data_IF_716042730205
#
_entry.id   IF_716042730205
#
_cell.length_a   1.000
_cell.length_b   1.000
_cell.length_c   1.000
_cell.angle_alpha   90.00
_cell.angle_beta   90.00
_cell.angle_gamma   90.00
#
_symmetry.space_group_name_H-M   'P 1'
#
loop_
_entity.id
_entity.type
_entity.pdbx_description
1 polymer ?
#
# COMPACT_ATOMS: atom_id res chain seq x y z
N UNK A 1 2.82 8.98 -13.46
CA UNK A 1 4.30 8.14 -13.62
C UNK A 1 4.41 6.36 -13.05
N UNK A 2 3.88 6.60 -11.13
CA UNK A 2 3.79 5.58 -10.88
C UNK A 2 2.88 4.26 -11.03
N UNK A 3 1.94 4.77 -11.70
CA UNK A 3 0.92 3.62 -12.69
C UNK A 3 1.67 2.85 -13.61
N UNK A 4 2.12 3.76 -14.37
CA UNK A 4 3.00 3.17 -15.52
C UNK A 4 4.16 2.17 -15.35
N UNK A 5 5.13 2.24 -14.28
CA UNK A 5 5.81 1.36 -13.81
C UNK A 5 5.15 0.12 -12.64
N UNK A 6 3.61 0.39 -12.48
CA UNK A 6 2.99 -0.87 -11.91
C UNK A 6 2.74 -1.77 -13.39
N UNK A 7 2.25 -1.06 -13.95
CA UNK A 7 1.75 -1.78 -15.64
C UNK A 7 3.19 -2.35 -15.93
N UNK A 8 4.23 -1.74 -16.22
CA UNK A 8 5.50 -2.44 -16.74
C UNK A 8 6.07 -3.83 -15.52
N UNK A 9 5.78 -3.72 -14.47
CA UNK A 9 6.21 -4.80 -13.61
C UNK A 9 5.27 -6.17 -13.63
N UNK A 10 4.40 -5.01 -13.59
CA UNK A 10 3.00 -6.65 -13.85
C UNK A 10 3.29 -7.20 -15.22
N UNK A 11 3.36 -6.67 -16.23
CA UNK A 11 3.72 -7.67 -17.43
C UNK A 11 4.76 -8.68 -17.50
N UNK A 12 5.67 -7.52 -16.93
CA UNK A 12 7.30 -9.03 -16.48
C UNK A 12 7.18 -9.51 -15.46
N UNK A 13 6.54 -9.48 -14.13
CA UNK A 13 6.47 -10.03 -12.83
C UNK A 13 5.30 -10.56 -12.16
N UNK A 14 4.47 -11.05 -13.29
CA UNK A 14 2.97 -10.95 -12.04
C UNK A 14 3.12 -12.00 -11.22
N UNK A 15 4.20 -12.67 -10.93
CA UNK A 15 4.29 -13.54 -9.63
C UNK A 15 4.87 -12.69 -8.30
N UNK A 16 4.85 -11.60 -8.56
CA UNK A 16 5.37 -10.54 -7.70
C UNK A 16 4.95 -10.75 -6.09
N UNK A 17 5.58 -11.20 -4.91
CA UNK A 17 5.05 -11.31 -3.81
C UNK A 17 5.69 -10.41 -2.70
N UNK A 18 6.50 -9.62 -2.82
CA UNK A 18 7.19 -8.14 -2.18
C UNK A 18 7.60 -6.72 -2.91
N UNK A 19 6.66 -5.54 -2.34
CA UNK A 19 6.63 -4.33 -3.25
C UNK A 19 7.08 -3.64 -2.47
N UNK A 20 8.02 -2.91 -2.60
CA UNK A 20 8.43 -0.96 -1.55
C UNK A 20 8.04 -0.52 -2.39
N UNK A 21 7.11 0.50 -2.20
CA UNK A 21 7.01 1.73 -2.54
C UNK A 21 6.94 3.03 -1.35
N UNK A 22 7.75 2.89 -0.32
CA UNK A 22 8.40 3.25 0.35
C UNK A 22 8.58 4.97 0.09
N UNK A 23 8.52 6.39 -0.05
CA UNK A 23 8.78 7.38 -0.24
C UNK A 23 8.36 7.87 -1.26
N UNK A 24 7.62 7.16 -2.18
CA UNK A 24 6.83 7.77 -3.39
C UNK A 24 5.58 8.78 -3.25
N UNK A 25 5.60 9.12 -1.78
CA UNK A 25 4.04 10.32 -2.36
C UNK A 25 2.98 9.73 -2.40
N UNK A 26 2.69 8.80 -2.24
CA UNK A 26 1.41 8.24 -2.78
C UNK A 26 0.30 8.75 -1.86
N UNK A 27 -0.77 9.77 -2.46
CA UNK A 27 -1.90 10.24 -1.34
C UNK A 27 -3.31 9.49 -2.54
N UNK A 28 -3.22 8.87 -4.03
CA UNK A 28 -4.39 9.06 -4.55
C UNK A 28 -4.65 7.47 -4.01
N UNK A 29 -5.82 6.91 -4.58
CA UNK A 29 -6.89 5.28 -3.84
C UNK A 29 -6.66 4.51 -5.54
N UNK A 30 -5.95 5.30 -6.34
CA UNK A 30 -5.75 4.93 -7.48
C UNK A 30 -4.97 4.03 -7.82
N UNK A 31 -3.52 4.47 -7.41
CA UNK A 31 -2.44 3.80 -7.40
C UNK A 31 -2.28 2.64 -6.69
N UNK A 32 -3.30 2.12 -5.36
CA UNK A 32 -3.33 1.41 -4.20
C UNK A 32 -4.65 0.19 -5.13
N UNK A 33 -5.38 0.48 -6.02
CA UNK A 33 -6.56 -0.50 -6.29
C UNK A 33 -5.97 -1.12 -7.55
N UNK A 34 -4.95 -0.62 -8.38
CA UNK A 34 -4.41 -1.47 -9.46
C UNK A 34 -3.72 -2.79 -8.69
N UNK A 35 -3.32 -2.38 -7.73
CA UNK A 35 -1.93 -3.31 -6.81
C UNK A 35 -3.16 -4.69 -6.58
N UNK A 36 -4.25 -4.40 -6.26
CA UNK A 36 -5.18 -5.65 -6.20
C UNK A 36 -5.39 -6.81 -6.87
N UNK A 37 -5.14 -6.23 -8.93
CA UNK A 37 -5.90 -6.75 -9.54
C UNK A 37 -4.74 -7.23 -10.59
N UNK A 38 -3.93 -6.38 -10.39
CA UNK A 38 -2.26 -6.54 -11.08
C UNK A 38 -1.00 -7.40 -10.18
N UNK A 39 -1.11 -7.36 -8.94
CA UNK A 39 -0.36 -8.60 -7.56
C UNK A 39 -0.74 -9.46 -7.32
N UNK A 40 -1.53 -10.18 -8.06
CA UNK A 40 -2.79 -11.32 -6.92
C UNK A 40 -2.21 -12.28 -5.80
N UNK A 41 -0.34 -11.80 -6.25
CA UNK A 41 0.50 -12.96 -5.23
C UNK A 41 0.93 -12.50 -4.43
N UNK A 42 0.89 -10.62 -4.05
CA UNK A 42 1.77 -9.92 -3.01
C UNK A 42 1.25 -10.50 -1.69
N UNK A 43 2.20 -10.57 -1.17
CA UNK A 43 2.39 -10.73 0.06
C UNK A 43 2.95 -9.54 1.28
N UNK A 44 3.80 -9.02 0.99
CA UNK A 44 4.57 -7.85 1.43
C UNK A 44 4.43 -6.08 0.51
N UNK A 45 3.82 -5.94 1.17
CA UNK A 45 3.84 -4.33 1.02
C UNK A 45 4.51 -3.05 1.90
N UNK A 46 5.14 -2.37 1.14
CA UNK A 46 5.45 -1.51 2.03
C UNK A 46 5.36 -0.04 1.34
N UNK A 47 4.66 1.00 1.96
CA UNK A 47 4.26 2.10 1.80
C UNK A 47 4.17 3.35 2.93
N UNK A 48 5.26 2.55 3.49
CA UNK A 48 6.26 3.72 4.77
C UNK A 48 6.39 5.17 3.95
N UNK A 49 6.56 6.16 4.64
CA UNK A 49 6.96 7.74 4.03
C UNK A 49 6.09 8.30 2.58
N UNK A 50 4.18 7.97 2.71
CA UNK A 50 4.18 8.60 1.52
C UNK A 50 2.59 9.61 2.47
N UNK A 51 1.80 9.87 1.63
CA UNK A 51 0.74 10.74 1.78
C UNK A 51 -0.79 10.33 2.16
N UNK A 52 -0.92 9.40 2.80
CA UNK A 52 -1.99 8.43 2.97
C UNK A 52 -2.38 9.16 4.53
N UNK A 53 -3.78 9.72 4.03
CA UNK A 53 -4.59 10.59 5.45
C UNK A 53 -5.55 9.57 5.83
N UNK A 54 -5.92 8.63 4.67
CA UNK A 54 -7.44 7.86 5.66
C UNK A 54 -7.50 6.74 5.82
N UNK A 55 -7.69 5.76 6.35
CA UNK A 55 -7.91 4.44 6.59
C UNK A 55 -8.66 4.16 4.92
N UNK A 56 -9.41 4.55 4.52
CA UNK A 56 -10.82 4.60 3.76
C UNK A 56 -9.85 3.92 2.26
N UNK A 57 -8.47 5.10 2.03
CA UNK A 57 -7.53 4.89 0.90
C UNK A 57 -7.11 3.50 1.27
N UNK A 58 -6.56 2.75 2.14
CA UNK A 58 -5.93 1.55 2.56
C UNK A 58 -6.97 0.50 2.23
N UNK A 59 -8.10 0.71 2.40
CA UNK A 59 -9.63 -0.37 1.57
C UNK A 59 -9.47 -0.93 0.40
N UNK A 60 -8.70 -0.39 -0.11
CA UNK A 60 -8.58 -0.59 -1.96
C UNK A 60 -7.44 -1.81 -2.32
N UNK A 61 -7.05 -2.21 -0.76
CA UNK A 61 -5.62 -3.14 -1.22
C UNK A 61 -6.77 -3.96 0.36
N UNK A 62 -7.65 -4.06 0.27
CA UNK A 62 -8.31 -5.04 1.57
C UNK A 62 -8.29 -6.38 0.89
N UNK A 63 -8.09 -6.67 -0.18
CA UNK A 63 -8.66 -7.95 -0.63
C UNK A 63 -7.29 -8.36 -0.67
N UNK A 64 -6.45 -8.21 -0.82
CA UNK A 64 -4.85 -8.35 -1.01
C UNK A 64 -4.44 -9.55 0.37
N UNK A 65 -3.88 -10.66 0.17
CA UNK A 65 -3.52 -11.63 1.34
C UNK A 65 -2.14 -11.19 1.64
N UNK A 66 -1.96 -9.81 2.13
CA UNK A 66 -0.85 -9.54 2.96
C UNK A 66 -0.88 -10.04 3.91
N UNK A 67 0.52 -10.63 4.14
CA UNK A 67 1.43 -10.88 5.61
C UNK A 67 2.35 -9.91 6.57
N UNK A 68 2.62 -8.88 5.57
CA UNK A 68 3.17 -7.68 5.79
C UNK A 68 2.81 -6.78 5.10
N UNK A 69 2.76 -5.28 6.15
CA UNK A 69 1.91 -4.28 5.40
C UNK A 69 2.84 -2.99 6.66
N UNK A 70 3.26 -2.15 5.53
CA UNK A 70 4.29 -1.43 6.36
C UNK A 70 3.48 0.52 6.06
N UNK A 71 2.80 1.02 7.02
CA UNK A 71 2.49 2.00 6.39
C UNK A 71 3.20 3.54 7.65
N UNK A 72 4.31 3.42 8.33
CA UNK A 72 4.81 4.12 9.13
C UNK A 72 5.18 5.51 8.49
N UNK A 73 5.20 6.47 8.97
CA UNK A 73 5.40 7.95 7.98
C UNK A 73 3.97 8.23 7.29
N UNK A 74 2.87 7.75 7.15
CA UNK A 74 1.78 8.67 6.53
C UNK A 74 0.79 9.41 7.90
N UNK A 75 0.43 10.46 7.25
CA UNK A 75 -0.17 11.09 7.91
C UNK A 75 -1.45 10.27 8.71
N UNK A 76 -2.01 9.36 8.29
CA UNK A 76 -2.96 8.62 8.82
C UNK A 76 -2.67 8.13 10.30
N UNK A 77 -1.20 7.29 10.42
CA UNK A 77 -0.59 6.76 11.69
C UNK A 77 -0.84 7.74 12.18
N UNK A 78 -0.73 9.40 12.43
CA UNK A 78 -0.82 10.10 13.74
C UNK A 78 -2.23 10.17 13.98
N UNK A 79 -3.00 9.93 13.33
CA UNK A 79 -4.53 10.18 13.81
C UNK A 79 -5.11 8.98 14.53
N UNK A 80 -4.53 7.17 14.48
CA UNK A 80 -4.87 6.62 14.65
C UNK A 80 -3.80 6.06 15.92
N UNK A 81 -2.87 6.80 15.84
CA UNK A 81 -1.48 6.73 17.26
C UNK A 81 -2.11 6.92 18.68
N UNK A 82 -3.46 8.23 18.47
CA UNK A 82 -3.91 8.39 19.81
C UNK A 82 -5.13 7.79 20.13
N UNK A 83 -5.70 6.59 19.15
CA UNK A 83 -6.60 5.57 19.56
C UNK A 83 -5.97 4.04 19.76
N UNK A 84 -5.20 3.95 20.94
CA UNK A 84 -4.18 3.25 21.33
C UNK A 84 -4.90 1.95 21.44
N UNK A 85 -5.99 1.91 20.95
CA UNK A 85 -7.11 0.29 20.67
C UNK A 85 -7.35 0.18 19.52
N UNK A 86 -6.93 0.64 18.53
CA UNK A 86 -7.15 0.62 17.12
C UNK A 86 -6.09 0.55 16.41
N UNK A 87 -4.74 -0.20 16.85
CA UNK A 87 -3.56 0.23 16.28
C UNK A 87 -2.69 -1.15 16.54
N UNK A 88 -2.85 -2.41 16.11
CA UNK A 88 -1.13 -3.21 16.74
C UNK A 88 -0.01 -2.55 15.90
N UNK A 89 1.12 -2.38 16.46
CA UNK A 89 2.27 -1.96 15.98
C UNK A 89 2.87 -3.28 15.52
#
# INVERSE_FOLDING_TARGET
MLKTVLEIVSEHIPNLEALNLDANMIHTTEALSMLNEKFPKLKILYIGDNKIREIAQIDAIKDLKLEELKLVGNPLCNKYKTRQSDYIR
#
